data_IF_584024971713
#
_entry.id   IF_584024971713
#
_cell.length_a   1.000
_cell.length_b   1.000
_cell.length_c   1.000
_cell.angle_alpha   90.00
_cell.angle_beta   90.00
_cell.angle_gamma   90.00
#
_symmetry.space_group_name_H-M   'P 1'
#
loop_
_entity.id
_entity.type
_entity.pdbx_description
1 polymer ?
#
# COMPACT_ATOMS: atom_id res chain seq x y z
N UNK A 1 -13.17 5.54 6.70
CA UNK A 1 -12.42 4.40 6.24
C UNK A 1 -11.46 5.29 5.63
N UNK A 2 -9.58 5.03 6.34
CA UNK A 2 -9.06 4.98 5.61
C UNK A 2 -7.85 4.45 5.44
N UNK A 3 -7.58 4.17 3.64
CA UNK A 3 -6.13 3.45 3.30
C UNK A 3 -5.16 4.93 2.99
N UNK A 4 -3.86 4.08 3.79
CA UNK A 4 -2.48 4.60 3.83
C UNK A 4 -2.51 4.03 2.55
N UNK A 5 -1.49 4.71 1.77
CA UNK A 5 -0.33 4.00 0.94
C UNK A 5 1.25 4.63 0.82
N UNK A 6 2.01 3.54 1.13
CA UNK A 6 3.50 4.11 1.50
C UNK A 6 4.34 3.14 0.78
N UNK A 7 5.46 3.41 0.79
CA UNK A 7 6.44 3.21 0.30
C UNK A 7 7.57 2.51 0.98
N UNK A 8 7.35 2.70 2.45
CA UNK A 8 7.76 2.08 3.54
C UNK A 8 7.35 2.31 4.26
N UNK A 9 7.02 1.72 5.65
CA UNK A 9 7.14 1.35 7.06
C UNK A 9 7.56 0.68 7.74
N UNK A 10 8.24 1.60 8.88
CA UNK A 10 8.74 0.53 9.81
C UNK A 10 7.88 -0.26 11.19
N UNK A 11 8.87 -1.73 11.37
CA UNK A 11 9.46 -1.72 10.86
C UNK A 11 10.12 -3.22 10.10
N UNK A 12 8.90 -3.09 8.91
CA UNK A 12 8.67 -3.95 8.01
C UNK A 12 10.32 -3.63 6.79
N UNK A 13 9.77 -2.28 6.75
CA UNK A 13 10.86 -1.68 6.02
C UNK A 13 10.90 -0.16 5.87
N UNK A 14 12.35 0.22 6.25
CA UNK A 14 12.84 1.37 6.53
C UNK A 14 13.88 1.72 5.47
N UNK A 15 13.96 2.81 4.96
CA UNK A 15 14.96 3.95 4.37
C UNK A 15 15.45 5.10 4.70
N UNK A 16 14.44 5.81 5.24
CA UNK A 16 14.23 6.74 5.29
C UNK A 16 12.94 7.44 6.62
N UNK A 17 12.94 8.67 6.68
CA UNK A 17 12.08 9.13 7.75
C UNK A 17 10.60 9.04 7.40
N UNK A 18 10.25 8.61 6.02
CA UNK A 18 9.20 7.91 5.43
C UNK A 18 8.54 6.34 6.35
N UNK A 19 9.84 5.63 6.63
CA UNK A 19 8.79 4.66 6.82
C UNK A 19 8.76 4.40 8.01
N UNK A 20 9.44 6.22 8.99
CA UNK A 20 8.73 6.34 10.49
C UNK A 20 7.27 7.10 10.32
N UNK A 21 6.84 7.52 9.18
CA UNK A 21 5.71 8.13 9.05
C UNK A 21 4.50 7.04 8.95
N UNK A 22 5.01 6.08 7.92
CA UNK A 22 4.52 5.24 7.44
C UNK A 22 4.37 3.79 8.61
N UNK A 23 4.69 3.60 9.65
CA UNK A 23 4.50 2.81 10.83
C UNK A 23 3.68 3.58 11.66
N UNK A 24 4.12 4.98 12.02
CA UNK A 24 3.62 5.70 13.62
C UNK A 24 2.32 6.19 12.55
N UNK A 25 1.82 6.57 11.47
CA UNK A 25 0.89 7.57 11.46
C UNK A 25 -0.65 6.46 11.66
N UNK A 26 -0.74 5.54 10.82
CA UNK A 26 -1.78 4.70 10.82
C UNK A 26 -1.69 4.23 12.37
N UNK A 27 -0.48 3.19 12.66
CA UNK A 27 -0.83 2.88 14.09
C UNK A 27 -1.26 4.10 15.28
N UNK A 28 -0.97 4.75 14.85
CA UNK A 28 -1.60 6.39 16.12
C UNK A 28 -3.26 6.82 15.82
N UNK A 29 -3.76 6.74 14.38
CA UNK A 29 -4.84 6.71 13.96
C UNK A 29 -5.76 5.61 14.81
N UNK A 30 -4.87 4.28 14.53
CA UNK A 30 -5.78 3.24 15.15
C UNK A 30 -6.12 3.31 16.12
N UNK A 31 -5.00 3.68 17.11
CA UNK A 31 -4.81 3.30 18.72
C UNK A 31 -6.08 4.88 19.00
N UNK A 32 -6.03 5.95 18.29
CA UNK A 32 -7.25 6.70 18.84
C UNK A 32 -8.75 6.17 18.37
N UNK A 33 -9.17 5.64 17.31
CA UNK A 33 -9.92 4.62 17.00
C UNK A 33 -10.45 4.21 18.19
N UNK A 34 -9.81 3.14 19.04
CA UNK A 34 -9.64 2.40 20.04
C UNK A 34 -10.50 3.59 21.39
N UNK A 35 -10.11 4.41 21.58
CA UNK A 35 -10.14 4.98 22.82
C UNK A 35 -11.91 5.50 22.84
N UNK A 36 -12.13 5.44 21.82
CA UNK A 36 -14.14 5.33 21.83
C UNK A 36 -14.52 7.01 21.33
N UNK A 37 -15.43 7.66 21.82
CA UNK A 37 -15.96 8.95 21.55
C UNK A 37 -15.98 9.29 20.04
N UNK A 38 -15.57 10.57 19.00
CA UNK A 38 -16.00 10.49 17.65
C UNK A 38 -15.05 9.57 16.67
N UNK A 39 -13.80 9.68 17.24
CA UNK A 39 -12.85 8.31 16.37
C UNK A 39 -13.55 6.64 16.45
N UNK A 40 -14.10 6.88 16.68
CA UNK A 40 -14.33 5.10 17.59
C UNK A 40 -14.98 4.21 16.12
N UNK A 41 -15.22 4.82 14.89
CA UNK A 41 -15.67 4.33 13.85
C UNK A 41 -14.35 4.55 12.81
N UNK A 42 -13.44 4.76 12.93
CA UNK A 42 -12.60 4.51 12.35
C UNK A 42 -11.76 3.43 11.98
N UNK A 43 -11.67 2.96 10.54
CA UNK A 43 -11.30 1.60 10.24
C UNK A 43 -10.19 2.36 9.19
N UNK A 44 -8.91 1.85 9.52
CA UNK A 44 -7.99 2.29 8.94
C UNK A 44 -6.35 1.13 8.76
N UNK A 45 -6.80 1.20 7.99
CA UNK A 45 -5.63 -0.20 6.67
C UNK A 45 -4.46 0.71 6.17
N UNK A 46 -3.31 -0.04 5.79
CA UNK A 46 -2.26 0.50 5.08
C UNK A 46 -1.45 -0.41 3.83
N UNK A 47 -1.25 0.00 3.02
CA UNK A 47 -0.84 -0.41 1.68
C UNK A 47 0.83 -0.15 1.41
N UNK A 48 1.65 -1.64 1.35
CA UNK A 48 3.21 -1.10 1.01
C UNK A 48 3.43 -2.38 0.18
N UNK A 49 4.65 -1.82 -0.79
CA UNK A 49 5.32 -2.96 -1.82
C UNK A 49 5.69 -4.05 -0.67
N UNK A 50 5.41 -5.37 -1.48
CA UNK A 50 5.94 -6.78 -0.68
C UNK A 50 7.38 -7.05 -1.13
N UNK A 51 7.99 -6.45 -1.05
CA UNK A 51 9.30 -6.28 -1.48
C UNK A 51 10.34 -7.56 -1.45
N UNK A 52 11.49 -8.03 -1.54
CA UNK A 52 11.81 -9.32 -1.22
C UNK A 52 12.36 -8.98 0.00
N UNK A 53 12.98 -8.17 0.21
CA UNK A 53 13.53 -7.91 1.45
C UNK A 53 12.50 -7.90 2.77
N UNK A 54 11.32 -7.69 2.85
CA UNK A 54 10.31 -8.65 3.61
C UNK A 54 9.81 -9.58 3.57
N UNK A 55 9.57 -10.30 2.18
CA UNK A 55 9.45 -11.48 2.35
C UNK A 55 10.72 -12.58 2.89
N UNK A 56 12.08 -12.54 3.17
CA UNK A 56 12.65 -12.84 4.06
C UNK A 56 12.72 -13.04 5.79
N UNK A 57 12.12 -11.75 5.82
CA UNK A 57 11.66 -11.88 7.53
C UNK A 57 10.63 -12.66 7.96
N UNK A 58 9.89 -13.75 6.97
CA UNK A 58 9.19 -14.84 7.76
C UNK A 58 7.68 -14.45 8.69
N UNK A 59 7.29 -13.16 8.40
CA UNK A 59 6.42 -12.50 9.05
C UNK A 59 4.68 -13.00 8.79
N UNK A 60 3.90 -13.33 9.75
CA UNK A 60 3.04 -13.94 8.91
C UNK A 60 1.92 -13.45 7.84
N UNK A 61 2.24 -13.85 6.63
CA UNK A 61 1.05 -13.15 6.03
C UNK A 61 -0.01 -14.43 5.33
N UNK A 62 -1.13 -13.73 4.65
CA UNK A 62 -2.42 -14.86 4.20
C UNK A 62 -2.30 -13.94 3.13
N UNK A 63 -2.19 -14.82 2.16
CA UNK A 63 -3.07 -14.38 0.40
C UNK A 63 -4.74 -14.03 0.45
N UNK A 64 -4.92 -12.90 0.32
CA UNK A 64 -5.86 -12.26 0.22
C UNK A 64 -6.97 -12.37 -1.46
N UNK A 65 -6.28 -11.74 -2.35
CA UNK A 65 -6.45 -12.09 -3.98
C UNK A 65 -5.55 -11.82 -4.85
N UNK A 66 -6.00 -12.15 -6.01
CA UNK A 66 -5.09 -11.04 -7.52
C UNK A 66 -5.91 -10.08 -8.26
N UNK A 67 -5.44 -8.96 -8.62
CA UNK A 67 -5.81 -8.03 -9.08
C UNK A 67 -5.04 -7.38 -10.30
N UNK A 68 -5.62 -7.96 -11.68
CA UNK A 68 -5.13 -7.79 -12.99
C UNK A 68 -4.50 -6.17 -13.37
N UNK A 69 -3.69 -5.51 -13.32
CA UNK A 69 -3.26 -4.08 -13.39
C UNK A 69 -2.80 -4.23 -15.09
N UNK A 70 -3.67 -2.88 -15.43
CA UNK A 70 -3.76 -2.54 -17.47
C UNK A 70 -2.20 -1.83 -17.47
N UNK A 71 -1.66 -2.59 -18.34
CA UNK A 71 -0.44 -1.36 -18.70
C UNK A 71 -0.37 -1.45 -20.14
N UNK A 72 0.46 -0.73 -20.78
CA UNK A 72 0.78 -0.40 -21.98
C UNK A 72 0.79 -1.92 -22.59
N UNK A 73 1.35 -2.62 -22.03
CA UNK A 73 2.26 -3.82 -22.98
C UNK A 73 1.03 -4.93 -22.73
N UNK A 74 0.84 -5.16 -21.81
CA UNK A 74 -0.02 -6.54 -21.31
C UNK A 74 -0.48 -6.14 -19.44
N UNK A 75 -1.45 -6.55 -19.21
CA UNK A 75 -1.63 -6.79 -17.79
C UNK A 75 -0.76 -7.84 -16.93
N UNK A 76 -0.42 -6.80 -15.89
CA UNK A 76 0.46 -7.60 -15.18
C UNK A 76 -0.50 -7.81 -13.40
N UNK A 77 -0.14 -8.94 -13.19
CA UNK A 77 -0.70 -9.51 -11.65
C UNK A 77 -0.17 -9.10 -10.30
N UNK A 78 -1.03 -8.00 -9.88
CA UNK A 78 -0.92 -7.57 -8.35
C UNK A 78 -1.26 -9.04 -7.49
N UNK A 79 -0.55 -9.52 -6.84
CA UNK A 79 -0.98 -10.19 -5.81
C UNK A 79 -1.34 -9.51 -3.87
N UNK A 80 -2.16 -9.99 -3.28
CA UNK A 80 -2.55 -9.15 -2.48
C UNK A 80 -2.23 -9.68 -1.27
N UNK A 81 -1.46 -9.96 -0.13
CA UNK A 81 -1.11 -10.19 1.22
C UNK A 81 -1.58 -9.74 2.29
N UNK A 82 -1.88 -10.07 2.98
CA UNK A 82 -2.54 -9.07 4.65
C UNK A 82 -1.92 -9.85 5.74
N UNK A 83 -1.15 -8.67 6.36
CA UNK A 83 -0.25 -8.78 7.48
C UNK A 83 -1.50 -8.06 8.23
N UNK A 84 -0.62 -8.08 9.95
CA UNK A 84 -1.01 -6.93 11.12
C UNK A 84 0.70 -6.08 11.35
N UNK A 85 0.46 -4.79 11.08
CA UNK A 85 1.78 -3.86 11.59
C UNK A 85 1.25 -2.70 12.75
N UNK A 86 1.42 -2.80 14.12
CA UNK A 86 0.98 -2.60 14.97
C UNK A 86 -0.21 -2.12 15.29
N UNK A 87 -1.05 -3.65 15.17
CA UNK A 87 -2.49 -3.34 15.32
C UNK A 87 -3.49 -3.05 13.96
N UNK A 88 -2.32 -2.24 13.08
CA UNK A 88 -3.27 -1.87 11.84
C UNK A 88 -3.28 -3.19 10.70
N UNK A 89 -4.07 -3.17 10.29
CA UNK A 89 -4.48 -4.15 8.65
C UNK A 89 -3.56 -3.69 7.68
N UNK A 90 -2.72 -4.72 7.92
CA UNK A 90 -1.67 -3.96 6.77
C UNK A 90 -1.67 -5.01 5.11
N UNK A 91 -1.85 -4.37 4.27
CA UNK A 91 -1.71 -5.64 2.81
C UNK A 91 -0.46 -4.89 2.30
N UNK A 92 -0.01 -5.90 1.50
CA UNK A 92 1.41 -5.84 1.05
C UNK A 92 0.95 -6.39 -0.21
N UNK A 93 1.92 -5.74 -1.60
CA UNK A 93 1.52 -6.11 -2.33
C UNK A 93 2.56 -6.07 -3.79
N UNK A 94 2.30 -7.64 -4.37
CA UNK A 94 3.16 -8.09 -4.85
C UNK A 94 3.16 -7.64 -6.11
N UNK A 95 4.25 -7.83 -7.34
CA UNK A 95 3.78 -8.49 -8.80
C UNK A 95 5.48 -8.56 -9.26
N UNK A 96 5.02 -8.69 -10.41
CA UNK A 96 6.79 -8.74 -11.07
C UNK A 96 7.47 -7.34 -11.12
N UNK A 97 7.02 -5.98 -11.04
CA UNK A 97 7.77 -5.00 -10.95
C UNK A 97 8.40 -4.52 -9.53
N UNK A 98 7.55 -4.97 -8.74
CA UNK A 98 8.01 -5.08 -7.32
C UNK A 98 8.91 -6.29 -7.46
N UNK A 99 8.91 -7.23 -7.41
CA UNK A 99 9.19 -8.95 -7.10
C UNK A 99 10.89 -8.94 -7.46
N UNK A 100 10.81 -8.26 -8.94
CA UNK A 100 12.08 -7.84 -9.20
C UNK A 100 12.99 -7.19 -8.74
N UNK A 101 12.98 -5.99 -7.57
CA UNK A 101 13.28 -5.01 -7.12
C UNK A 101 13.84 -5.46 -6.08
N UNK A 102 15.47 -5.45 -5.74
CA UNK A 102 16.29 -5.98 -4.99
C UNK A 102 16.36 -4.63 -3.61
N UNK A 103 16.17 -3.61 -3.99
CA UNK A 103 15.80 -2.26 -3.25
C UNK A 103 14.77 -1.53 -3.52
N UNK A 104 14.75 -0.94 -2.22
CA UNK A 104 12.61 -0.16 -2.13
C UNK A 104 13.02 0.86 -2.75
N UNK A 105 14.45 1.79 -3.06
CA UNK A 105 14.92 2.64 -4.43
C UNK A 105 16.13 2.33 -5.04
N UNK A 106 16.41 2.19 -6.43
CA UNK A 106 16.81 1.70 -7.21
C UNK A 106 17.81 3.26 -7.76
N UNK A 107 18.97 2.65 -8.42
CA UNK A 107 19.74 3.66 -8.88
C UNK A 107 18.80 4.47 -10.67
N UNK A 108 18.12 3.76 -11.14
CA UNK A 108 17.74 3.22 -12.33
C UNK A 108 16.17 4.41 -11.79
N UNK A 109 15.81 5.11 -12.49
CA UNK A 109 14.48 6.37 -12.06
C UNK A 109 13.21 5.68 -12.95
N UNK A 110 13.88 5.12 -14.22
CA UNK A 110 12.38 3.97 -14.69
C UNK A 110 12.12 2.51 -14.27
N UNK A 111 12.89 2.05 -13.53
CA UNK A 111 12.46 1.15 -12.49
C UNK A 111 12.19 1.35 -11.44
N UNK A 112 12.23 2.29 -11.13
CA UNK A 112 11.34 3.16 -10.00
C UNK A 112 10.12 3.42 -10.39
N UNK A 113 10.21 3.94 -11.25
CA UNK A 113 9.15 4.94 -11.71
C UNK A 113 7.81 3.48 -12.18
N UNK A 114 8.44 2.47 -13.27
CA UNK A 114 7.54 1.31 -13.03
C UNK A 114 6.89 0.68 -12.21
N UNK A 115 7.77 0.30 -11.18
CA UNK A 115 7.39 -0.24 -9.34
C UNK A 115 6.26 0.39 -9.04
N UNK A 116 6.26 1.72 -8.85
CA UNK A 116 5.66 2.86 -7.95
C UNK A 116 4.65 2.92 -8.81
N UNK A 117 4.43 3.24 -10.12
CA UNK A 117 2.97 3.33 -11.08
C UNK A 117 2.34 2.14 -11.02
N UNK A 118 3.01 1.08 -10.64
CA UNK A 118 2.20 -0.77 -10.60
C UNK A 118 1.95 -0.32 -9.08
N UNK A 119 2.66 -0.22 -8.27
CA UNK A 119 1.72 0.25 -6.93
C UNK A 119 0.73 0.52 -6.84
N UNK A 120 0.77 2.10 -7.36
CA UNK A 120 -0.27 3.06 -6.77
C UNK A 120 -1.77 2.31 -7.83
N UNK A 121 -1.29 2.03 -9.29
CA UNK A 121 -2.60 1.56 -10.04
C UNK A 121 -3.13 0.07 -8.82
N UNK A 122 -2.59 -0.49 -8.25
CA UNK A 122 -2.51 -1.92 -7.60
C UNK A 122 -3.68 -1.33 -6.44
N UNK A 123 -3.06 -0.17 -5.32
CA UNK A 123 -3.39 0.55 -4.60
C UNK A 123 -5.17 0.62 -4.53
N UNK A 124 -5.52 1.73 -6.07
CA UNK A 124 -6.65 1.76 -6.22
C UNK A 124 -7.70 1.33 -6.66
N UNK A 125 -7.10 -0.28 -7.09
CA UNK A 125 -7.77 -1.41 -7.34
C UNK A 125 -8.31 -1.87 -6.05
N UNK A 126 -7.35 -2.12 -4.61
CA UNK A 126 -7.60 -3.12 -3.49
C UNK A 126 -9.03 -2.62 -3.44
N UNK A 127 -9.60 -1.26 -2.84
CA UNK A 127 -10.91 -1.41 -2.47
C UNK A 127 -12.02 -2.11 -2.51
N UNK A 128 -11.99 -2.29 -4.31
CA UNK A 128 -12.84 -2.97 -5.33
C UNK A 128 -12.76 -4.49 -4.95
N UNK A 129 -11.54 -4.70 -4.51
CA UNK A 129 -11.21 -5.95 -4.74
C UNK A 129 -11.25 -6.67 -3.25
N UNK A 130 -11.35 -5.87 -2.26
CA UNK A 130 -11.68 -5.90 -0.68
C UNK A 130 -13.17 -6.15 -0.48
N UNK A 131 -14.12 -5.68 -1.66
CA UNK A 131 -15.18 -5.07 -1.54
C UNK A 131 -15.55 -3.59 -0.20
N UNK A 132 -14.53 -2.99 -0.29
CA UNK A 132 -14.70 -2.10 1.60
C UNK A 132 -14.19 -0.53 0.71
N UNK A 133 -15.28 -0.08 1.30
CA UNK A 133 -15.03 1.43 0.55
C UNK A 133 -14.19 2.34 1.45
N UNK A 134 -13.79 2.82 0.28
CA UNK A 134 -12.30 3.83 1.56
C UNK A 134 -13.02 5.48 1.18
N UNK A 135 -13.32 5.95 2.30
CA UNK A 135 -13.81 8.02 2.70
C UNK A 135 -12.25 8.26 1.62
N UNK A 136 -11.17 8.37 2.37
CA UNK A 136 -9.89 8.73 2.58
C UNK A 136 -8.85 7.54 2.03
N UNK A 137 -8.36 8.38 1.04
CA UNK A 137 -6.92 7.77 0.42
C UNK A 137 -5.85 8.64 0.64
N UNK A 138 -5.30 8.55 1.85
CA UNK A 138 -3.90 9.50 2.09
C UNK A 138 -2.99 8.58 1.75
N UNK A 139 -2.39 9.04 0.40
CA UNK A 139 -1.05 8.95 -0.56
C UNK A 139 0.20 9.86 0.18
N UNK A 140 1.10 8.61 0.54
CA UNK A 140 2.02 9.34 1.05
C UNK A 140 3.84 9.15 0.30
N UNK A 141 4.20 10.66 -0.42
CA UNK A 141 5.35 10.87 -1.56
C UNK A 141 4.90 10.79 -3.02
N UNK A 142 5.77 10.66 -3.65
CA UNK A 142 5.88 10.82 -4.83
C UNK A 142 5.92 9.40 -5.26
N UNK A 143 6.17 8.45 -4.45
CA UNK A 143 5.71 6.99 -4.94
C UNK A 143 4.45 6.25 -5.04
N UNK A 144 3.97 7.53 -4.51
CA UNK A 144 2.21 7.23 -4.51
C UNK A 144 1.42 8.31 -5.42
N UNK A 145 2.29 9.25 -6.27
CA UNK A 145 1.46 10.40 -6.38
C UNK A 145 0.58 9.78 -7.80
N UNK A 146 1.08 8.68 -8.56
CA UNK A 146 0.24 8.18 -9.46
C UNK A 146 -0.97 8.01 -9.39
N UNK A 147 -1.20 7.40 -7.82
CA UNK A 147 -2.99 6.72 -7.54
C UNK A 147 -3.56 8.30 -7.20
N UNK A 148 -2.97 9.56 -6.89
CA UNK A 148 -3.95 10.41 -6.44
C UNK A 148 -4.02 11.30 -7.66
N UNK A 149 -3.25 10.97 -9.00
CA UNK A 149 -3.26 11.74 -10.37
C UNK A 149 -4.39 10.63 -10.85
N UNK A 150 -4.32 9.34 -10.77
CA UNK A 150 -5.69 8.83 -11.27
C UNK A 150 -7.14 8.49 -11.08
N UNK A 151 -7.11 9.36 -9.02
CA UNK A 151 -8.27 8.80 -8.57
C UNK A 151 -9.61 9.75 -9.32
N UNK A 152 -8.90 11.05 -9.89
CA UNK A 152 -9.89 11.91 -10.84
C UNK A 152 -10.49 10.96 -11.61
N UNK A 153 -10.10 10.35 -12.26
CA UNK A 153 -10.17 9.77 -13.61
C UNK A 153 -11.43 8.24 -13.03
N UNK A 154 -11.66 8.32 -12.06
CA UNK A 154 -12.46 7.03 -11.62
C UNK A 154 -13.75 7.39 -11.82
N UNK A 155 -14.92 6.51 -12.64
CA UNK A 155 -16.27 6.68 -12.53
C UNK A 155 -16.65 6.55 -10.91
N UNK A 156 -16.44 5.94 -10.51
CA UNK A 156 -16.85 5.86 -8.91
C UNK A 156 -15.83 6.50 -7.86
N UNK A 157 -15.82 7.26 -7.55
CA UNK A 157 -15.10 8.19 -6.62
C UNK A 157 -15.09 7.34 -5.35
N UNK A 158 -14.20 7.04 -4.31
CA UNK A 158 -14.48 7.03 -2.84
C UNK A 158 -14.91 7.87 -2.59
#
# INVERSE_FOLDING_TARGET
NILFICSEADPLVKIGGLGDVGGALPAALHSLSKEGGNYSSLDIRLAIPYYPKIKIQDIPTRFITSIKIKTAESPVEARIFETSLSGVTTYLVSGEPIDRSEMVYGLDFKTDAEKFIFFSLACLQLPHALHWTVDILHANDWHTAVAVHQLKDLPNKP
#
